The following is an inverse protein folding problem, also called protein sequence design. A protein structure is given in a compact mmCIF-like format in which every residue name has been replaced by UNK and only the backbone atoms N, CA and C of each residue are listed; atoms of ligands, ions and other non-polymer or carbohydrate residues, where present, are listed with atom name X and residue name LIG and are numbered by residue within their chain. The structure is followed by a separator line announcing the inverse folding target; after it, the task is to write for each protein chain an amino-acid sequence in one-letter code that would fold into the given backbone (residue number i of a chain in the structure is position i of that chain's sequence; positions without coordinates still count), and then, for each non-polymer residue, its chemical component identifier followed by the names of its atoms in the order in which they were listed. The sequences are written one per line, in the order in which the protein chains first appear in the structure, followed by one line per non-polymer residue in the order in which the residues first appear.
data_IF_607068871307
#
_entry.id   IF_607068871307
#
_cell.length_a   1.000
_cell.length_b   1.000
_cell.length_c   1.000
_cell.angle_alpha   90.00
_cell.angle_beta   90.00
_cell.angle_gamma   90.00
#
_symmetry.space_group_name_H-M   'P 1'
#
loop_
_entity.id
_entity.type
_entity.pdbx_description
1 polymer ?
#
# COMPACT_ATOMS: atom_id res chain seq x y z
N UNK A 1 -2.71 -35.26 -16.38
CA UNK A 1 -3.87 -34.34 -16.49
C UNK A 1 -3.98 -33.61 -15.80
N UNK A 2 -3.51 -32.43 -16.10
CA UNK A 2 -3.66 -31.11 -14.88
C UNK A 2 -4.92 -31.18 -15.11
N UNK A 3 -5.44 -30.76 -13.75
CA UNK A 3 -6.79 -30.57 -13.65
C UNK A 3 -6.91 -28.90 -13.38
N UNK A 4 -7.50 -28.68 -14.29
CA UNK A 4 -8.12 -27.23 -14.05
C UNK A 4 -9.17 -26.92 -13.07
N UNK A 5 -8.64 -26.83 -11.66
CA UNK A 5 -9.51 -26.07 -10.93
C UNK A 5 -10.43 -24.90 -11.53
N UNK A 6 -11.31 -25.19 -11.48
CA UNK A 6 -12.23 -23.88 -11.92
C UNK A 6 -12.56 -22.94 -10.78
N UNK A 7 -11.90 -21.71 -11.16
CA UNK A 7 -11.91 -20.65 -10.49
C UNK A 7 -13.27 -20.60 -9.80
N UNK A 8 -13.49 -19.76 -8.49
CA UNK A 8 -14.01 -19.75 -7.58
C UNK A 8 -15.06 -18.98 -8.46
N UNK A 9 -16.64 -19.23 -8.32
CA UNK A 9 -17.53 -17.86 -8.75
C UNK A 9 -17.61 -16.89 -8.40
N UNK A 10 -17.52 -15.44 -8.33
CA UNK A 10 -17.22 -14.40 -7.90
C UNK A 10 -18.57 -14.10 -7.18
N UNK A 11 -18.30 -13.39 -6.13
CA UNK A 11 -19.70 -12.93 -4.84
C UNK A 11 -20.25 -12.17 -5.74
N UNK A 12 -20.24 -11.39 -6.66
CA UNK A 12 -20.77 -9.70 -6.98
C UNK A 12 -20.41 -9.85 -8.91
N UNK A 13 -20.68 -10.72 -9.75
CA UNK A 13 -20.80 -10.96 -10.94
C UNK A 13 -20.74 -9.55 -11.62
N UNK A 14 -21.75 -8.62 -11.04
CA UNK A 14 -21.97 -7.24 -12.05
C UNK A 14 -20.56 -6.06 -11.43
N UNK A 15 -20.01 -6.65 -11.18
CA UNK A 15 -19.04 -5.40 -10.58
C UNK A 15 -18.05 -5.35 -11.55
N UNK A 16 -17.87 -4.21 -12.04
CA UNK A 16 -16.90 -3.60 -13.12
C UNK A 16 -15.23 -3.93 -12.99
N UNK A 17 -15.04 -3.95 -11.90
CA UNK A 17 -13.43 -4.24 -11.30
C UNK A 17 -13.24 -5.20 -10.36
N UNK A 18 -12.17 -5.80 -10.26
CA UNK A 18 -11.97 -6.79 -9.67
C UNK A 18 -11.96 -6.63 -8.19
N UNK A 19 -11.56 -5.58 -7.82
CA UNK A 19 -12.05 -5.14 -6.40
C UNK A 19 -13.49 -5.01 -6.23
N UNK A 20 -14.39 -4.53 -6.75
CA UNK A 20 -15.58 -4.71 -6.91
C UNK A 20 -16.43 -5.44 -7.43
N UNK A 21 -16.11 -6.54 -7.51
CA UNK A 21 -16.66 -7.95 -8.08
C UNK A 21 -16.71 -9.12 -6.93
N UNK A 22 -15.22 -8.59 -5.88
CA UNK A 22 -14.64 -9.56 -5.02
C UNK A 22 -15.68 -8.50 -3.38
N UNK A 23 -16.34 -7.76 -3.70
CA UNK A 23 -16.65 -6.80 -2.63
C UNK A 23 -15.72 -7.04 -1.29
N UNK A 24 -14.53 -6.25 -1.91
CA UNK A 24 -13.65 -6.02 -0.96
C UNK A 24 -12.78 -4.28 -0.86
N UNK A 25 -14.24 -3.50 -1.70
CA UNK A 25 -14.05 -2.15 -1.62
C UNK A 25 -14.20 -1.93 -0.19
N UNK A 26 -13.52 -0.68 0.19
CA UNK A 26 -13.08 -0.41 1.95
C UNK A 26 -12.42 -1.42 2.96
N UNK A 27 -12.46 -2.28 2.47
CA UNK A 27 -11.82 -3.30 3.65
C UNK A 27 -10.41 -3.69 3.50
N UNK A 28 -9.68 -3.26 2.63
CA UNK A 28 -8.24 -3.82 2.65
C UNK A 28 -7.24 -2.33 3.08
N UNK A 29 -6.23 -3.01 3.40
CA UNK A 29 -5.02 -2.27 3.89
C UNK A 29 -3.67 -2.24 3.55
N UNK A 30 -3.01 -1.28 4.00
CA UNK A 30 -0.88 -2.30 3.56
C UNK A 30 -0.79 -3.04 4.07
N UNK A 31 -1.48 -3.77 5.22
CA UNK A 31 -1.41 -5.43 5.56
C UNK A 31 -1.44 -6.48 4.86
N UNK A 32 -2.67 -6.09 3.98
CA UNK A 32 -2.70 -7.23 2.62
C UNK A 32 -1.99 -7.63 2.09
N UNK A 33 -0.95 -8.12 2.18
CA UNK A 33 0.09 -8.62 1.23
C UNK A 33 -0.62 -9.24 0.52
N UNK A 34 -1.13 -10.62 0.34
CA UNK A 34 -1.92 -11.25 -0.53
C UNK A 34 -2.42 -10.51 -1.61
N UNK A 35 -3.64 -9.89 -1.38
CA UNK A 35 -4.12 -9.06 -2.18
C UNK A 35 -3.18 -8.24 -3.16
N UNK A 36 -2.21 -7.51 -2.29
CA UNK A 36 -1.39 -6.64 -2.83
C UNK A 36 -0.68 -6.84 -3.87
N UNK A 37 -0.25 -8.37 -3.19
CA UNK A 37 1.05 -9.15 -4.27
C UNK A 37 0.60 -9.44 -5.72
N UNK A 38 -1.02 -9.38 -5.88
CA UNK A 38 -1.53 -9.84 -7.39
C UNK A 38 -1.31 -8.49 -7.99
N UNK A 39 -1.46 -7.49 -7.42
CA UNK A 39 -1.03 -6.19 -8.36
C UNK A 39 0.09 -5.95 -8.36
N UNK A 40 0.94 -6.48 -8.13
CA UNK A 40 2.91 -5.79 -8.65
C UNK A 40 3.23 -6.97 -8.64
N UNK A 41 4.38 -6.38 -9.65
CA UNK A 41 5.21 -7.09 -10.25
C UNK A 41 6.48 -7.97 -9.54
N UNK A 42 7.09 -8.74 -10.20
CA UNK A 42 8.13 -9.29 -9.19
C UNK A 42 9.53 -8.00 -9.02
N UNK A 43 9.44 -7.43 -9.72
CA UNK A 43 10.13 -6.32 -9.01
C UNK A 43 9.69 -5.50 -7.98
N UNK A 44 8.60 -5.24 -7.85
CA UNK A 44 7.48 -4.57 -6.71
C UNK A 44 7.06 -3.34 -7.06
N UNK A 45 7.16 -3.48 -8.43
CA UNK A 45 6.40 -2.12 -9.08
C UNK A 45 4.85 -2.24 -9.58
N UNK A 46 3.96 -0.96 -9.46
CA UNK A 46 3.08 -1.36 -9.26
C UNK A 46 2.19 -1.77 -11.33
N UNK A 47 1.34 -3.00 -11.20
CA UNK A 47 1.08 -3.01 -13.20
C UNK A 47 -0.18 -1.21 -13.23
N UNK A 48 0.19 -1.64 -14.68
CA UNK A 48 -0.82 -0.56 -15.15
C UNK A 48 -1.97 -0.98 -15.01
N UNK A 49 -2.76 -0.24 -14.60
CA UNK A 49 -4.37 -0.16 -14.92
C UNK A 49 -5.10 -0.80 -16.22
N UNK A 50 -4.98 -0.27 -17.30
CA UNK A 50 -5.25 -1.40 -18.76
C UNK A 50 -4.46 -2.69 -18.16
N UNK A 51 -3.91 -3.75 -17.55
CA UNK A 51 -3.85 -4.62 -17.60
C UNK A 51 -4.49 -5.14 -16.14
N UNK A 52 -4.45 -4.57 -14.80
CA UNK A 52 -5.05 -4.95 -13.68
C UNK A 52 -6.80 -4.49 -13.90
N UNK A 53 -7.02 -3.51 -14.62
CA UNK A 53 -8.54 -3.57 -14.91
C UNK A 53 -9.32 -2.95 -13.66
N UNK A 54 -8.51 -2.05 -12.70
CA UNK A 54 -8.82 -1.87 -11.67
C UNK A 54 -9.76 -0.55 -12.12
N UNK A 55 -10.87 0.32 -11.00
CA UNK A 55 -10.86 1.47 -11.48
C UNK A 55 -10.21 2.54 -10.87
N UNK A 56 -10.10 3.77 -11.12
CA UNK A 56 -9.13 4.66 -11.04
C UNK A 56 -8.91 4.76 -9.45
N UNK A 57 -10.00 5.33 -8.95
CA UNK A 57 -9.97 5.37 -7.18
C UNK A 57 -9.25 4.28 -6.94
N UNK A 58 -9.23 3.06 -6.85
CA UNK A 58 -8.82 1.38 -6.49
C UNK A 58 -7.28 1.44 -6.16
N UNK A 59 -7.32 1.65 -7.78
CA UNK A 59 -6.09 1.66 -8.40
C UNK A 59 -4.53 2.93 -7.46
N UNK A 60 -5.41 3.93 -7.37
CA UNK A 60 -4.65 5.53 -6.40
C UNK A 60 -4.66 4.76 -4.91
N UNK A 61 -5.62 4.16 -4.58
CA UNK A 61 -5.29 3.19 -3.19
C UNK A 61 -4.81 1.82 -3.04
N UNK A 62 -4.35 1.01 -4.29
CA UNK A 62 -3.47 0.21 -4.12
C UNK A 62 -2.21 0.25 -4.34
N UNK A 63 -1.84 1.49 -5.28
CA UNK A 63 -0.73 2.12 -4.88
C UNK A 63 -0.22 2.95 -3.88
N UNK A 64 -0.91 2.87 -3.56
CA UNK A 64 -0.40 3.95 -1.98
C UNK A 64 -0.40 2.91 -1.25
N UNK A 65 -0.94 1.88 -0.78
CA UNK A 65 -0.93 0.58 0.21
C UNK A 65 0.58 0.13 -0.21
N UNK A 66 0.59 -0.60 -1.75
CA UNK A 66 1.66 -0.96 -2.22
C UNK A 66 3.36 -0.18 -1.74
N UNK A 67 2.99 1.11 -1.87
CA UNK A 67 4.19 2.04 -1.27
C UNK A 67 4.62 1.80 0.41
N UNK A 68 3.53 2.10 0.75
CA UNK A 68 3.55 1.70 2.42
C UNK A 68 4.25 0.62 2.88
N UNK A 69 3.55 -0.80 1.94
CA UNK A 69 4.13 -1.95 2.60
C UNK A 69 5.43 -2.39 1.95
N UNK A 70 5.82 -1.52 0.71
CA UNK A 70 7.23 -1.29 0.55
C UNK A 70 8.31 -0.62 1.88
N UNK A 71 7.74 -0.05 2.25
CA UNK A 71 8.14 1.02 3.39
C UNK A 71 8.23 0.16 4.68
N UNK A 72 7.42 -0.55 4.69
CA UNK A 72 7.15 -1.31 6.00
C UNK A 72 8.12 -2.38 6.18
N UNK A 73 8.56 -2.74 4.74
CA UNK A 73 9.25 -4.43 4.54
C UNK A 73 8.42 -5.22 4.33
N UNK A 74 7.21 -5.36 4.14
CA UNK A 74 6.68 -6.66 4.07
C UNK A 74 6.35 -7.41 2.60
N UNK A 75 6.99 -6.90 1.63
CA UNK A 75 7.42 -7.31 0.29
C UNK A 75 8.71 -7.69 0.51
N UNK A 76 9.39 -9.09 0.52
CA UNK A 76 10.81 -8.68 0.74
C UNK A 76 11.21 -9.75 -0.33
N UNK A 77 10.56 -10.56 -1.04
CA UNK A 77 10.80 -11.15 -2.67
C UNK A 77 10.58 -10.43 -3.92
N UNK A 78 9.78 -9.13 -3.24
CA UNK A 78 9.49 -8.25 -4.71
C UNK A 78 10.39 -6.83 -4.04
N UNK A 79 11.69 -7.11 -4.49
CA UNK A 79 13.16 -6.15 -4.95
C UNK A 79 13.58 -6.63 -6.40
N UNK A 80 13.74 -5.04 -7.25
CA UNK A 80 14.79 -4.66 -8.39
C UNK A 80 16.10 -5.49 -7.75
N UNK A 81 16.12 -6.84 -8.84
CA UNK A 81 17.33 -7.37 -9.37
C UNK A 81 18.66 -6.53 -8.87
N UNK A 82 19.52 -6.45 -8.19
CA UNK A 82 21.00 -6.04 -8.74
C UNK A 82 21.28 -6.44 -9.36
N UNK A 83 22.24 -5.53 -10.60
CA UNK A 83 23.45 -5.99 -11.62
C UNK A 83 24.27 -6.47 -10.79
N UNK A 84 24.19 -7.63 -11.90
CA UNK A 84 25.45 -8.47 -11.52
C UNK A 84 26.70 -8.13 -10.22
N UNK A 85 27.46 -8.78 -9.82
CA UNK A 85 28.50 -8.58 -8.92
C UNK A 85 28.43 -6.78 -8.33
N UNK A 86 27.17 -6.30 -8.31
CA UNK A 86 26.65 -5.13 -6.92
C UNK A 86 26.52 -5.73 -5.64
N UNK A 87 27.60 -5.53 -4.79
CA UNK A 87 27.29 -5.44 -3.43
C UNK A 87 27.37 -4.22 -2.65
N UNK A 88 25.79 -4.04 -1.86
CA UNK A 88 25.43 -3.25 -1.40
C UNK A 88 27.15 -2.96 0.09
N UNK A 89 27.29 -1.47 0.03
CA UNK A 89 28.16 -1.33 0.69
C UNK A 89 27.80 -0.72 1.82
N UNK A 90 27.95 -0.53 3.46
CA UNK A 90 27.96 0.16 4.20
C UNK A 90 26.30 0.04 4.54
N UNK A 91 25.77 -0.56 4.77
CA UNK A 91 24.57 -0.55 4.75
C UNK A 91 24.11 -0.16 6.44
N UNK A 92 23.31 1.15 6.28
CA UNK A 92 23.22 1.56 7.48
C UNK A 92 21.72 0.76 8.14
N UNK A 93 21.05 0.55 9.19
CA UNK A 93 20.59 -0.51 10.11
C UNK A 93 19.08 0.68 9.53
N UNK A 94 18.22 -0.98 9.60
CA UNK A 94 17.13 -0.16 8.66
C UNK A 94 16.09 -0.28 9.75
N UNK A 95 15.63 1.27 10.05
CA UNK A 95 15.14 1.76 11.08
C UNK A 95 13.14 0.75 11.16
N UNK A 96 12.83 -0.12 11.41
CA UNK A 96 11.38 -0.41 11.61
C UNK A 96 10.58 0.69 11.79
N UNK A 97 9.64 0.85 10.37
CA UNK A 97 8.77 1.64 10.14
C UNK A 97 7.15 1.33 9.43
N UNK A 98 6.34 1.76 9.66
CA UNK A 98 4.89 1.17 9.89
C UNK A 98 4.03 2.76 9.06
N UNK A 99 2.77 2.35 8.50
CA UNK A 99 1.89 3.99 7.96
C UNK A 99 2.71 4.82 7.40
N UNK A 100 3.72 4.44 7.09
CA UNK A 100 4.52 5.91 6.20
C UNK A 100 3.89 6.35 4.77
N UNK A 101 3.52 7.76 5.24
CA UNK A 101 3.12 8.56 3.78
C UNK A 101 3.79 8.41 2.94
N UNK A 102 5.40 9.45 3.05
CA UNK A 102 6.01 10.01 2.79
C UNK A 102 7.47 8.95 2.38
N UNK A 103 8.21 9.56 1.47
CA UNK A 103 9.73 8.80 1.22
C UNK A 103 10.68 9.32 2.36
N UNK A 104 11.06 8.57 3.09
CA UNK A 104 12.45 8.99 3.89
C UNK A 104 13.41 10.38 3.54
N UNK A 105 13.83 9.89 2.13
CA UNK A 105 14.66 10.92 1.34
C UNK A 105 14.20 11.94 1.44
N UNK A 106 12.42 12.27 1.81
CA UNK A 106 11.77 13.71 1.03
C UNK A 106 11.46 14.19 2.06
N UNK A 107 11.06 13.74 3.33
CA UNK A 107 10.83 14.34 4.22
C UNK A 107 12.21 14.86 4.78
N UNK A 108 11.42 16.38 6.02
CA UNK A 108 12.66 17.17 6.39
C UNK A 108 12.05 17.58 8.06
N UNK A 109 13.06 17.54 8.71
CA UNK A 109 12.75 17.63 9.92
C UNK A 109 11.52 18.74 10.81
N UNK A 110 10.99 18.85 11.77
CA UNK A 110 10.43 20.11 11.60
C UNK A 110 10.80 20.40 12.90
N UNK A 111 11.88 21.59 12.93
CA UNK A 111 12.16 22.09 13.71
C UNK A 111 11.20 23.48 14.84
N UNK A 112 10.25 23.73 14.13
CA UNK A 112 9.63 24.64 15.05
C UNK A 112 8.13 24.41 14.77
N UNK A 113 7.67 23.19 16.06
CA UNK A 113 6.31 22.41 15.93
C UNK A 113 5.07 23.64 16.07
N UNK A 114 5.26 24.64 16.70
CA UNK A 114 4.33 25.81 16.64
C UNK A 114 3.26 25.35 18.23
N UNK A 115 2.85 26.76 19.20
CA UNK A 115 1.83 26.42 19.79
C UNK A 115 0.54 25.48 19.45
N UNK A 116 -0.42 24.96 20.26
CA UNK A 116 -1.17 24.40 20.29
C UNK A 116 -2.44 24.59 19.27
N UNK A 117 -2.63 25.52 19.05
CA UNK A 117 -3.74 26.51 18.19
C UNK A 117 -2.82 26.73 16.72
N UNK A 118 -1.56 26.62 16.39
CA UNK A 118 -0.87 26.45 15.51
C UNK A 118 0.15 25.41 15.24
N UNK A 119 -0.31 24.28 15.51
CA UNK A 119 0.62 22.97 15.74
C UNK A 119 0.57 22.20 14.48
N UNK A 120 2.21 22.39 13.99
CA UNK A 120 2.44 21.20 12.72
C UNK A 120 2.29 19.94 13.18
N UNK A 121 1.48 19.40 12.80
CA UNK A 121 1.28 17.95 13.16
C UNK A 121 2.05 16.95 12.16
N UNK A 122 2.69 15.65 12.14
CA UNK A 122 3.36 14.45 12.05
C UNK A 122 2.15 13.60 11.21
N UNK A 123 2.17 13.34 9.39
CA UNK A 123 1.22 12.67 9.04
C UNK A 123 1.43 11.46 9.12
N UNK A 124 0.31 10.68 9.56
CA UNK A 124 0.29 8.88 9.73
C UNK A 124 -0.73 8.65 8.42
N UNK A 125 -0.18 7.17 7.92
CA UNK A 125 -1.14 6.73 6.80
C UNK A 125 -1.71 7.85 5.69
N UNK A 126 -2.49 7.43 4.64
CA UNK A 126 -2.90 8.29 3.53
C UNK A 126 -4.20 8.45 3.72
N UNK A 127 -4.57 9.76 3.20
CA UNK A 127 -6.18 10.10 3.95
C UNK A 127 -6.86 9.59 2.32
N UNK A 128 -6.92 8.70 1.74
CA UNK A 128 -7.39 8.04 0.56
C UNK A 128 -8.02 7.30 0.93
N UNK A 129 -7.28 6.54 2.39
CA UNK A 129 -8.11 5.55 2.84
C UNK A 129 -8.80 5.66 3.77
N UNK A 130 -9.54 7.15 3.93
CA UNK A 130 -10.35 7.62 5.10
C UNK A 130 -11.53 7.22 4.53
N UNK A 131 -12.26 5.98 3.49
CA UNK A 131 -13.39 5.69 3.44
C UNK A 131 -13.43 4.15 3.83
N UNK A 132 -12.60 3.98 4.41
CA UNK A 132 -12.79 2.77 4.93
C UNK A 132 -13.22 1.97 5.67
N UNK A 133 -13.98 0.59 6.12
CA UNK A 133 -14.55 0.62 6.95
C UNK A 133 -13.84 0.29 8.76
N UNK A 134 -14.48 1.60 9.89
CA UNK A 134 -13.77 1.01 10.91
C UNK A 134 -14.90 0.58 12.00
N UNK A 135 -14.24 -0.55 12.49
CA UNK A 135 -14.92 -1.15 13.87
C UNK A 135 -15.03 -0.71 14.73
N UNK A 136 -13.93 0.41 15.01
CA UNK A 136 -13.73 1.53 16.23
C UNK A 136 -15.02 2.22 16.29
N UNK A 137 -14.86 2.92 17.19
CA UNK A 137 -15.81 4.47 17.25
C UNK A 137 -15.60 5.31 17.21
N UNK A 138 -14.37 5.70 17.33
CA UNK A 138 -13.48 6.71 16.62
C UNK A 138 -13.11 6.79 14.89
N UNK A 139 -12.92 7.47 14.81
CA UNK A 139 -12.51 7.76 13.26
C UNK A 139 -10.72 7.61 13.02
N UNK A 140 -10.43 7.31 11.88
CA UNK A 140 -9.24 7.39 11.87
C UNK A 140 -8.50 8.11 11.65
N UNK A 141 -7.47 8.52 12.33
CA UNK A 141 -6.39 9.79 12.30
C UNK A 141 -5.65 9.67 11.64
N UNK A 142 -5.46 10.75 10.99
CA UNK A 142 -4.40 10.53 9.55
C UNK A 142 -3.16 11.77 9.85
N UNK A 143 -3.07 11.99 11.21
CA UNK A 143 -1.96 13.25 11.58
C UNK A 143 -1.78 13.08 13.18
N UNK A 144 -0.90 13.14 13.55
CA UNK A 144 -0.37 13.52 15.12
C UNK A 144 0.12 14.33 15.58
#
# INVERSE_FOLDING_TARGET
MLEVEEAPTPPNPSGQCPICRWNLKHKYSYEDVLLLSQFITSEGRMLPRRVTGLCTEEHRKVEVCVKMAHRAGLLPNHKPKLPEGFVPKNKKPKLNRYLTRYSIKSVRPIWNKGHKWCKVPMPISHPILRDNVTYGSKPLRFNH
#
